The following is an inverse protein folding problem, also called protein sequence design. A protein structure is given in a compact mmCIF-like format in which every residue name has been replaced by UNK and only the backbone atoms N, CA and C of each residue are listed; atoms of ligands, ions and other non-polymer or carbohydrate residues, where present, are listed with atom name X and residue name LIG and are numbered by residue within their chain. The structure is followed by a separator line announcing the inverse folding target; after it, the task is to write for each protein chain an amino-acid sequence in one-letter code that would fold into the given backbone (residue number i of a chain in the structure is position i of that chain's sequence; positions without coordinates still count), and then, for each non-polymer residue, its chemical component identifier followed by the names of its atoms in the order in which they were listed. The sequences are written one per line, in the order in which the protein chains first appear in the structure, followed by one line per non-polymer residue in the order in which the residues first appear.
data_IF_552357359574
#
_entry.id   IF_552357359574
#
_cell.length_a   1.000
_cell.length_b   1.000
_cell.length_c   1.000
_cell.angle_alpha   90.00
_cell.angle_beta   90.00
_cell.angle_gamma   90.00
#
_symmetry.space_group_name_H-M   'P 1'
#
loop_
_entity.id
_entity.type
_entity.pdbx_description
1 polymer ?
#
# COMPACT_ATOMS: atom_id res chain seq x y z
N UNK A 1 10.93 22.44 15.54
CA UNK A 1 9.01 22.11 15.35
C UNK A 1 8.71 22.54 14.00
N UNK A 2 8.14 21.47 13.01
CA UNK A 2 7.18 22.33 11.63
C UNK A 2 6.49 23.16 12.23
N UNK A 3 6.59 24.10 11.64
CA UNK A 3 4.70 24.86 12.31
C UNK A 3 3.59 25.07 11.27
N UNK A 4 3.70 24.08 10.64
CA UNK A 4 2.72 23.17 10.64
C UNK A 4 1.69 22.14 11.18
N UNK A 5 2.57 21.82 12.42
CA UNK A 5 2.34 20.75 13.44
C UNK A 5 1.27 21.50 14.58
N UNK A 6 1.58 23.03 14.71
CA UNK A 6 1.13 24.09 15.84
C UNK A 6 -0.51 23.48 16.59
N UNK A 7 -0.49 23.16 17.46
CA UNK A 7 -2.31 22.60 17.68
C UNK A 7 -3.09 21.67 17.29
N UNK A 8 -1.92 20.63 16.20
CA UNK A 8 -2.50 19.35 16.13
C UNK A 8 -2.36 18.43 17.32
N UNK A 9 -3.28 17.74 17.86
CA UNK A 9 -3.86 16.48 18.70
C UNK A 9 -3.13 15.40 18.13
N UNK A 10 -3.09 15.04 16.86
CA UNK A 10 -2.54 14.26 16.52
C UNK A 10 -2.62 13.98 14.54
N UNK A 11 -1.73 13.49 14.07
CA UNK A 11 -1.31 13.89 12.89
C UNK A 11 -0.64 13.07 11.76
N UNK A 12 -1.08 12.91 10.29
CA UNK A 12 0.22 11.90 9.78
C UNK A 12 0.81 12.90 8.90
N UNK A 13 2.14 12.46 8.35
CA UNK A 13 3.49 13.42 7.56
C UNK A 13 3.48 11.95 6.98
N UNK A 14 2.99 12.80 5.57
CA UNK A 14 3.20 11.86 4.21
C UNK A 14 4.54 12.37 3.53
N UNK A 15 5.39 11.80 3.13
CA UNK A 15 6.56 12.12 2.49
C UNK A 15 7.25 11.48 0.51
N UNK A 16 6.86 12.29 0.15
CA UNK A 16 6.72 11.93 -1.56
C UNK A 16 8.04 11.58 -2.01
N UNK A 17 9.25 12.50 -1.39
CA UNK A 17 10.40 11.98 -1.29
C UNK A 17 10.75 10.42 -1.12
N UNK A 18 10.06 9.88 -0.09
CA UNK A 18 10.47 8.46 0.20
C UNK A 18 10.08 7.85 -0.70
N UNK A 19 8.96 8.16 -1.14
CA UNK A 19 8.14 6.99 -2.47
C UNK A 19 8.53 7.20 -3.42
N UNK A 20 9.45 8.49 -4.21
CA UNK A 20 10.15 8.70 -5.15
C UNK A 20 11.69 7.54 -4.88
N UNK A 21 12.22 7.39 -3.80
CA UNK A 21 13.13 6.70 -2.85
C UNK A 21 12.79 5.10 -3.57
N UNK A 22 11.87 5.14 -2.89
CA UNK A 22 11.30 3.56 -2.91
C UNK A 22 10.83 3.09 -3.85
N UNK A 23 10.29 3.73 -5.38
CA UNK A 23 10.36 3.67 -6.63
C UNK A 23 11.71 3.46 -7.42
N UNK A 24 12.76 4.27 -7.30
CA UNK A 24 13.97 4.16 -7.49
C UNK A 24 14.60 2.89 -7.04
N UNK A 25 14.93 2.82 -5.72
CA UNK A 25 15.18 1.10 -4.96
C UNK A 25 14.40 0.14 -5.87
N UNK A 26 12.78 -0.13 -5.81
CA UNK A 26 12.03 -1.00 -6.06
C UNK A 26 12.71 -1.64 -8.07
N UNK A 27 13.45 -0.54 -8.57
CA UNK A 27 13.75 -0.20 -10.17
C UNK A 27 14.92 -0.97 -10.18
N UNK A 28 16.02 -0.46 -9.58
CA UNK A 28 17.39 -1.04 -9.03
C UNK A 28 17.30 -2.46 -8.88
N UNK A 29 16.15 -2.71 -7.84
CA UNK A 29 16.28 -4.45 -7.81
C UNK A 29 15.88 -5.10 -9.15
N UNK A 30 15.69 -4.79 -9.57
CA UNK A 30 14.98 -5.47 -11.07
C UNK A 30 16.25 -5.62 -11.81
N UNK A 31 17.60 -5.03 -11.63
CA UNK A 31 18.47 -4.95 -12.30
C UNK A 31 18.34 -4.57 -13.80
N UNK A 32 19.94 -4.29 -13.86
CA UNK A 32 20.14 -2.86 -15.38
C UNK A 32 19.91 -3.98 -16.51
N UNK A 33 19.79 -5.42 -16.69
CA UNK A 33 19.56 -6.40 -17.47
C UNK A 33 18.05 -6.17 -17.88
N UNK A 34 17.38 -5.99 -16.94
CA UNK A 34 15.65 -5.99 -17.49
C UNK A 34 14.67 -5.06 -18.06
N UNK A 35 14.13 -5.30 -18.49
CA UNK A 35 13.22 -4.55 -19.58
C UNK A 35 11.77 -4.57 -18.71
N UNK A 36 11.92 -4.90 -17.17
CA UNK A 36 10.54 -5.14 -16.71
C UNK A 36 10.20 -3.32 -16.25
N UNK A 37 8.87 -2.76 -16.87
CA UNK A 37 8.21 -1.66 -16.08
C UNK A 37 6.81 -2.09 -15.29
N UNK A 38 7.02 -0.87 -14.41
CA UNK A 38 6.54 -0.57 -13.12
C UNK A 38 5.53 -0.14 -13.23
N UNK A 39 4.06 -1.06 -13.27
CA UNK A 39 2.98 -0.28 -12.65
C UNK A 39 2.70 -0.01 -10.87
N UNK A 40 3.11 1.30 -10.74
CA UNK A 40 3.18 1.94 -9.16
C UNK A 40 1.58 1.92 -8.73
N UNK A 41 1.34 0.85 -7.63
CA UNK A 41 0.09 0.68 -7.43
C UNK A 41 -0.85 1.84 -6.38
N UNK A 42 -1.49 2.19 -6.37
CA UNK A 42 -2.08 3.75 -6.04
C UNK A 42 -3.59 3.42 -5.45
N UNK A 43 -4.30 2.54 -5.35
CA UNK A 43 -5.13 1.97 -4.71
C UNK A 43 -5.61 2.20 -3.66
N UNK A 44 -6.99 2.53 -3.14
CA UNK A 44 -7.39 3.01 -2.00
C UNK A 44 -6.60 4.15 -1.35
N UNK A 45 -6.78 5.20 -2.29
CA UNK A 45 -5.88 6.70 -2.18
C UNK A 45 -4.31 6.78 -2.04
N UNK A 46 -3.45 5.49 -3.08
CA UNK A 46 -2.43 4.97 -2.52
C UNK A 46 -2.16 4.76 -1.42
N UNK A 47 -2.88 4.11 -0.85
CA UNK A 47 -2.36 3.11 0.42
C UNK A 47 -2.97 4.16 1.70
N UNK A 48 -3.67 4.56 2.13
CA UNK A 48 -4.50 5.98 2.69
C UNK A 48 -2.67 7.22 2.74
N UNK A 49 -1.92 7.26 1.68
CA UNK A 49 -1.10 8.78 1.45
C UNK A 49 -1.85 9.52 0.53
N UNK A 50 -2.97 9.24 0.33
CA UNK A 50 -3.28 10.66 -0.41
C UNK A 50 -2.66 11.00 -1.97
N UNK A 51 -3.26 10.16 -2.91
CA UNK A 51 -2.74 9.95 -4.30
C UNK A 51 -1.89 11.54 -4.96
N UNK A 52 -2.81 12.59 -4.72
CA UNK A 52 -2.35 14.11 -4.94
C UNK A 52 -0.81 14.20 -4.16
N UNK A 53 -0.95 13.64 -2.90
CA UNK A 53 0.29 14.14 -2.09
C UNK A 53 1.63 12.97 -2.58
N UNK A 54 1.30 11.84 -2.96
CA UNK A 54 2.64 11.20 -3.18
C UNK A 54 2.76 11.10 -5.26
N UNK A 55 1.62 11.48 -5.73
CA UNK A 55 2.18 11.92 -7.16
C UNK A 55 3.25 12.44 -7.66
N UNK A 56 3.60 13.22 -7.20
CA UNK A 56 4.72 13.69 -7.53
C UNK A 56 6.32 12.46 -7.23
N UNK A 57 6.16 11.67 -6.25
CA UNK A 57 7.10 10.64 -6.03
C UNK A 57 6.45 9.19 -6.61
N UNK A 58 5.88 9.95 -7.81
CA UNK A 58 5.34 8.81 -8.67
C UNK A 58 5.71 8.89 -10.17
N UNK A 59 6.32 10.09 -10.51
CA UNK A 59 7.22 10.67 -11.82
C UNK A 59 8.49 9.79 -12.49
N UNK A 60 8.68 8.78 -11.94
CA UNK A 60 9.26 7.39 -12.45
C UNK A 60 8.82 6.35 -12.82
N UNK A 61 7.48 6.48 -12.50
CA UNK A 61 6.92 5.35 -12.63
C UNK A 61 6.01 5.23 -14.37
N UNK A 62 6.30 3.70 -14.81
CA UNK A 62 6.26 3.39 -15.95
C UNK A 62 4.25 3.70 -16.04
N UNK A 63 3.58 3.33 -15.17
CA UNK A 63 1.78 3.74 -14.90
C UNK A 63 1.66 3.49 -13.86
N UNK A 64 0.10 3.98 -13.43
CA UNK A 64 -0.28 3.50 -12.38
C UNK A 64 -1.30 2.67 -12.91
N UNK A 65 -1.20 1.74 -11.35
CA UNK A 65 -2.03 0.47 -11.30
C UNK A 65 -3.63 1.04 -10.07
N UNK A 66 -4.69 0.93 -10.32
CA UNK A 66 -5.99 1.55 -9.47
C UNK A 66 -6.53 0.28 -9.48
N UNK A 67 -7.84 0.55 -8.61
CA UNK A 67 -9.02 -0.57 -8.26
C UNK A 67 -9.65 -0.54 -9.57
N UNK A 68 -10.46 1.42 -9.74
CA UNK A 68 -11.69 1.22 -10.14
C UNK A 68 -11.45 2.54 -11.06
N UNK A 69 -12.47 2.62 -12.49
CA UNK A 69 -12.74 4.06 -13.13
C UNK A 69 -12.58 5.02 -12.56
N UNK A 70 -13.07 4.81 -11.00
CA UNK A 70 -13.43 6.48 -11.17
C UNK A 70 -11.95 7.21 -10.39
N UNK A 71 -11.18 5.96 -9.94
CA UNK A 71 -9.81 6.32 -9.44
C UNK A 71 -8.82 6.04 -10.79
N UNK A 72 -9.04 5.94 -11.72
CA UNK A 72 -8.35 6.39 -13.24
C UNK A 72 -8.81 7.77 -13.76
N UNK A 73 -9.88 7.87 -13.39
CA UNK A 73 -10.28 9.43 -13.73
C UNK A 73 -9.96 10.44 -12.62
N UNK A 74 -9.91 10.07 -11.33
CA UNK A 74 -8.89 10.94 -10.40
C UNK A 74 -7.87 10.67 -10.50
N UNK A 75 -6.85 9.94 -11.37
CA UNK A 75 -5.54 10.43 -11.52
C UNK A 75 -5.12 11.40 -12.58
N UNK A 76 -6.01 11.18 -13.39
CA UNK A 76 -6.10 12.45 -14.95
C UNK A 76 -6.25 13.32 -14.26
N UNK A 77 -7.57 13.38 -13.57
CA UNK A 77 -7.52 14.67 -12.49
C UNK A 77 -6.42 15.46 -11.55
N UNK A 78 -5.56 14.91 -11.04
CA UNK A 78 -4.36 14.87 -10.76
C UNK A 78 -3.49 15.20 -11.24
N UNK A 79 -3.14 15.32 -12.97
CA UNK A 79 -2.03 15.73 -13.81
C UNK A 79 -1.74 14.61 -14.24
N UNK A 80 -1.60 12.98 -13.63
CA UNK A 80 -0.85 11.91 -14.32
C UNK A 80 -1.48 11.37 -15.84
N UNK A 81 -0.61 11.56 -16.68
CA UNK A 81 -1.19 11.68 -18.44
C UNK A 81 -0.57 10.01 -19.14
N UNK A 82 0.33 9.36 -18.01
CA UNK A 82 1.13 7.88 -18.22
C UNK A 82 -0.09 6.80 -18.73
N UNK A 83 0.21 5.73 -18.56
CA UNK A 83 -1.09 4.82 -18.78
C UNK A 83 -1.20 4.52 -17.86
N UNK A 84 -2.75 4.09 -17.05
CA UNK A 84 -3.70 3.50 -16.31
C UNK A 84 -4.26 1.88 -16.37
N UNK A 85 -3.97 1.25 -15.11
CA UNK A 85 -4.33 0.28 -15.26
C UNK A 85 -5.22 -0.41 -14.42
N UNK A 86 -6.57 -0.08 -14.63
CA UNK A 86 -7.38 -0.54 -13.51
C UNK A 86 -7.75 -2.46 -13.47
N UNK A 87 -7.57 -2.74 -11.99
CA UNK A 87 -7.32 -4.41 -11.64
C UNK A 87 -8.93 -4.47 -11.40
N UNK A 88 -9.77 -3.89 -11.05
CA UNK A 88 -10.97 -4.10 -10.88
C UNK A 88 -11.63 -4.55 -11.91
N UNK A 89 -11.15 -3.93 -13.36
CA UNK A 89 -11.57 -4.07 -14.40
C UNK A 89 -13.28 -3.20 -14.58
N UNK A 90 -14.04 -3.87 -15.17
CA UNK A 90 -15.24 -2.95 -15.64
C UNK A 90 -16.79 -3.71 -14.86
N UNK A 91 -17.67 -3.01 -13.95
CA UNK A 91 -18.54 -3.04 -13.33
C UNK A 91 -19.41 -3.53 -13.92
N UNK A 92 -19.96 -3.07 -15.25
CA UNK A 92 -21.23 -3.01 -16.01
C UNK A 92 -20.84 -2.60 -17.47
N UNK A 93 -21.83 -2.45 -18.53
CA UNK A 93 -22.08 -2.02 -19.52
C UNK A 93 -22.07 -0.49 -19.65
N UNK A 94 -23.07 0.37 -18.88
CA UNK A 94 -22.55 1.50 -18.46
C UNK A 94 -21.27 1.93 -18.73
N UNK A 95 -20.63 1.04 -18.20
CA UNK A 95 -18.86 1.56 -17.91
C UNK A 95 -18.22 1.59 -19.27
N UNK A 96 -18.65 0.30 -19.58
CA UNK A 96 -18.01 -0.01 -20.95
C UNK A 96 -18.49 0.78 -21.95
N UNK A 97 -19.67 1.23 -22.14
CA UNK A 97 -20.10 2.37 -22.97
C UNK A 97 -19.32 3.89 -22.76
N UNK A 98 -19.07 4.38 -21.30
CA UNK A 98 -18.71 5.68 -21.31
C UNK A 98 -17.20 5.64 -21.17
N UNK A 99 -16.71 4.31 -21.28
CA UNK A 99 -14.94 4.88 -21.28
C UNK A 99 -14.81 5.79 -22.56
N UNK A 100 -13.96 7.15 -21.95
CA UNK A 100 -13.25 7.49 -22.34
C UNK A 100 -11.64 8.55 -21.53
N UNK A 101 -10.81 7.37 -21.74
CA UNK A 101 -9.85 7.68 -21.08
C UNK A 101 -8.72 6.99 -22.22
N UNK A 102 -7.83 7.91 -22.30
CA UNK A 102 -6.37 7.69 -23.11
C UNK A 102 -5.46 6.47 -22.49
N UNK A 103 -5.19 5.55 -22.63
CA UNK A 103 -4.04 4.44 -22.51
C UNK A 103 -4.42 3.77 -21.31
N UNK A 104 -5.43 3.66 -21.21
CA UNK A 104 -6.44 2.72 -20.37
C UNK A 104 -5.96 1.15 -20.75
N UNK A 105 -5.56 0.51 -19.15
CA UNK A 105 -6.15 -0.65 -19.77
C UNK A 105 -6.63 -0.99 -18.67
N UNK A 106 -7.52 -2.31 -19.07
CA UNK A 106 -8.24 -3.03 -18.10
C UNK A 106 -7.79 -4.27 -17.38
N UNK A 107 -7.77 -4.79 -16.54
CA UNK A 107 -8.10 -6.15 -15.80
C UNK A 107 -9.15 -7.14 -15.89
N UNK A 108 -9.26 -7.90 -16.54
CA UNK A 108 -10.43 -8.67 -16.77
C UNK A 108 -10.26 -10.36 -16.17
N UNK A 109 -11.46 -10.65 -15.19
CA UNK A 109 -11.24 -11.82 -14.52
C UNK A 109 -12.25 -12.76 -15.06
N UNK A 110 -13.69 -12.18 -15.93
CA UNK A 110 -14.84 -13.24 -16.31
C UNK A 110 -14.94 -12.74 -17.48
N UNK A 111 -16.13 -13.58 -18.33
CA UNK A 111 -16.68 -13.23 -19.68
C UNK A 111 -17.32 -12.13 -19.93
N UNK A 112 -18.37 -11.50 -19.08
CA UNK A 112 -19.30 -10.23 -18.94
C UNK A 112 -18.54 -8.78 -19.45
N UNK A 113 -17.39 -8.49 -18.87
CA UNK A 113 -17.05 -7.43 -19.58
C UNK A 113 -16.31 -7.67 -21.34
N UNK A 114 -15.97 -8.52 -21.37
CA UNK A 114 -15.67 -8.98 -23.46
C UNK A 114 -17.03 -8.76 -23.76
N UNK A 115 -17.93 -9.17 -23.38
CA UNK A 115 -19.55 -8.92 -24.30
C UNK A 115 -19.78 -7.49 -24.09
N UNK A 116 -19.49 -6.30 -22.94
CA UNK A 116 -19.67 -5.18 -23.12
C UNK A 116 -18.69 -4.30 -23.46
N UNK A 117 -17.48 -4.65 -23.54
CA UNK A 117 -16.59 -4.00 -24.50
C UNK A 117 -16.85 -4.73 -26.51
N UNK A 118 -17.42 -6.02 -26.24
CA UNK A 118 -17.86 -6.21 -27.54
C UNK A 118 -19.05 -4.92 -28.17
N UNK A 119 -20.01 -4.65 -27.76
CA UNK A 119 -21.48 -4.16 -27.79
C UNK A 119 -21.29 -2.57 -27.72
N UNK A 120 -20.13 -1.91 -26.89
CA UNK A 120 -19.82 -0.88 -26.73
C UNK A 120 -19.82 0.27 -28.11
N UNK A 121 -19.47 1.33 -27.97
CA UNK A 121 -19.22 2.15 -29.49
C UNK A 121 -17.46 2.03 -29.94
N UNK A 122 -17.45 1.87 -31.30
CA UNK A 122 -16.15 1.69 -30.90
C UNK A 122 -15.29 3.32 -30.58
N UNK A 123 -14.08 3.51 -30.64
CA UNK A 123 -13.66 4.19 -29.86
C UNK A 123 -11.72 4.54 -30.65
N UNK A 124 -11.38 6.16 -30.65
CA UNK A 124 -10.40 6.09 -31.14
C UNK A 124 -9.15 5.89 -29.96
N UNK A 125 -9.18 5.69 -29.09
CA UNK A 125 -8.26 5.09 -28.10
C UNK A 125 -8.95 3.70 -27.64
N UNK A 126 -8.95 2.80 -27.89
CA UNK A 126 -9.32 0.91 -27.12
C UNK A 126 -8.52 1.13 -26.35
N UNK A 127 -8.70 0.05 -25.28
CA UNK A 127 -8.49 -0.25 -24.26
C UNK A 127 -7.16 -1.21 -24.47
N UNK A 128 -6.29 -1.49 -23.45
CA UNK A 128 -5.51 -3.07 -23.52
C UNK A 128 -6.33 -3.49 -22.71
N UNK A 129 -6.18 -4.90 -22.85
CA UNK A 129 -6.90 -5.98 -21.97
C UNK A 129 -6.12 -6.66 -21.02
N UNK A 130 -5.96 -6.88 -20.10
CA UNK A 130 -5.08 -8.09 -19.23
C UNK A 130 -5.86 -9.44 -18.59
N UNK A 131 -5.84 -10.12 -19.03
CA UNK A 131 -6.54 -11.16 -18.95
C UNK A 131 -5.83 -11.79 -17.50
N UNK A 132 -6.50 -11.79 -16.44
CA UNK A 132 -6.12 -12.27 -15.12
C UNK A 132 -6.17 -14.14 -15.27
N UNK A 133 -5.81 -14.27 -15.01
CA UNK A 133 -5.53 -16.01 -14.26
C UNK A 133 -6.05 -15.93 -12.50
N UNK A 134 -6.50 -16.86 -12.55
CA UNK A 134 -7.23 -17.05 -10.92
C UNK A 134 -6.18 -17.48 -9.84
N UNK A 135 -5.47 -17.86 -10.98
CA UNK A 135 -3.89 -18.33 -9.70
C UNK A 135 -3.99 -19.69 -8.54
N UNK A 136 -3.17 -19.29 -7.80
CA UNK A 136 -2.83 -19.80 -6.56
C UNK A 136 -4.05 -18.69 -5.42
N UNK A 137 -4.10 -17.34 -5.99
CA UNK A 137 -4.92 -16.57 -4.60
C UNK A 137 -6.57 -17.06 -4.87
N UNK A 138 -6.90 -17.57 -6.40
CA UNK A 138 -8.37 -17.68 -6.20
C UNK A 138 -9.30 -16.84 -6.21
N UNK A 139 -9.57 -15.66 -6.13
CA UNK A 139 -9.83 -14.85 -5.89
C UNK A 139 -10.82 -14.30 -6.77
N UNK A 140 -10.31 -14.28 -7.70
CA UNK A 140 -10.71 -13.51 -8.94
C UNK A 140 -9.85 -13.89 -10.11
N UNK A 141 -10.34 -14.09 -11.17
CA UNK A 141 -9.92 -14.76 -12.88
C UNK A 141 -10.13 -15.71 -13.20
N UNK A 142 -9.43 -15.95 -14.81
CA UNK A 142 -10.27 -17.33 -15.38
C UNK A 142 -9.34 -18.42 -14.49
N UNK A 143 -10.63 -19.69 -14.64
CA UNK A 143 -9.58 -20.84 -14.86
C UNK A 143 -9.02 -21.30 -16.06
N UNK A 144 -8.11 -22.38 -16.26
CA UNK A 144 -7.15 -22.52 -17.24
C UNK A 144 -8.16 -23.01 -18.77
N UNK A 145 -9.18 -23.28 -18.90
CA UNK A 145 -10.55 -23.29 -19.79
C UNK A 145 -10.80 -22.13 -20.22
N UNK A 146 -11.69 -21.41 -19.33
CA UNK A 146 -11.79 -20.05 -19.50
C UNK A 146 -10.96 -18.94 -20.45
N UNK A 147 -9.39 -19.16 -19.43
CA UNK A 147 -8.73 -18.14 -20.48
C UNK A 147 -8.67 -19.07 -21.72
N UNK A 148 -8.37 -20.10 -21.93
CA UNK A 148 -8.24 -19.97 -23.62
C UNK A 148 -9.24 -19.56 -24.41
N UNK A 149 -10.75 -19.50 -23.59
CA UNK A 149 -11.78 -19.35 -24.22
C UNK A 149 -11.52 -17.23 -24.05
N UNK A 150 -11.42 -16.89 -23.29
CA UNK A 150 -11.24 -15.48 -22.77
C UNK A 150 -10.44 -15.50 -23.93
N UNK A 151 -9.57 -15.55 -23.73
CA UNK A 151 -8.26 -15.16 -25.20
C UNK A 151 -8.65 -15.16 -26.26
N UNK A 152 -9.30 -15.71 -26.91
CA UNK A 152 -9.38 -16.51 -27.88
C UNK A 152 -10.25 -15.45 -28.50
N UNK A 153 -11.50 -15.12 -27.73
CA UNK A 153 -12.80 -13.87 -27.60
C UNK A 153 -12.04 -12.17 -27.75
N UNK A 154 -11.21 -11.99 -27.01
CA UNK A 154 -10.40 -10.81 -27.16
C UNK A 154 -9.76 -10.42 -28.47
N UNK A 155 -8.88 -11.76 -28.52
CA UNK A 155 -8.38 -11.69 -30.56
C UNK A 155 -9.22 -11.24 -31.26
N UNK A 156 -10.58 -11.53 -31.15
CA UNK A 156 -11.72 -11.37 -31.81
C UNK A 156 -11.65 -9.58 -31.86
N UNK A 157 -11.98 -8.93 -30.78
CA UNK A 157 -12.36 -8.08 -30.10
C UNK A 157 -10.91 -6.93 -30.72
N UNK A 158 -9.99 -7.78 -30.54
CA UNK A 158 -8.69 -6.85 -31.08
C UNK A 158 -8.59 -6.51 -32.50
N UNK A 159 -8.81 -7.72 -33.39
CA UNK A 159 -9.04 -7.48 -34.82
C UNK A 159 -10.22 -6.43 -35.17
N UNK A 160 -11.26 -6.74 -34.63
CA UNK A 160 -12.36 -5.52 -34.87
C UNK A 160 -11.75 -3.81 -34.46
N UNK A 161 -10.72 -3.87 -33.73
CA UNK A 161 -10.17 -2.60 -32.96
C UNK A 161 -11.19 -2.41 -31.68
N UNK A 162 -11.23 -2.79 -31.15
CA UNK A 162 -12.64 -2.87 -29.93
C UNK A 162 -12.10 -3.02 -28.66
N UNK A 163 -10.72 -3.40 -28.74
CA UNK A 163 -9.29 -3.27 -27.76
C UNK A 163 -7.97 -2.99 -28.86
N UNK A 164 -7.16 -2.53 -27.64
CA UNK A 164 -6.16 -2.13 -28.56
C UNK A 164 -4.60 -3.72 -28.48
N UNK A 165 -4.71 -4.42 -27.57
CA UNK A 165 -4.02 -5.64 -27.39
C UNK A 165 -4.60 -6.12 -25.93
N UNK A 166 -3.74 -7.33 -26.14
CA UNK A 166 -3.76 -8.68 -24.87
C UNK A 166 -2.66 -8.81 -24.15
N UNK A 167 -2.46 -8.71 -23.03
CA UNK A 167 -1.64 -8.85 -22.20
C UNK A 167 -2.22 -10.00 -20.77
N UNK A 168 -1.26 -10.36 -20.15
CA UNK A 168 -1.10 -11.66 -19.42
C UNK A 168 -0.95 -11.03 -17.71
N UNK A 169 -1.90 -11.40 -16.87
CA UNK A 169 -1.92 -11.27 -15.43
C UNK A 169 -2.07 -12.20 -14.34
N UNK A 170 -1.04 -12.46 -13.68
CA UNK A 170 -1.30 -13.41 -12.61
C UNK A 170 -1.05 -12.49 -10.98
N UNK A 171 -1.57 -12.95 -10.09
CA UNK A 171 -1.28 -12.34 -8.77
C UNK A 171 -1.01 -13.35 -7.56
N UNK A 172 0.74 -13.59 -8.01
CA UNK A 172 0.89 -14.81 -6.62
C UNK A 172 0.04 -14.71 -5.01
N UNK A 173 -0.25 -15.74 -4.71
CA UNK A 173 -0.68 -15.56 -3.20
C UNK A 173 -0.21 -16.09 -2.37
N UNK A 174 0.81 -16.84 -2.46
CA UNK A 174 1.95 -17.24 -1.58
C UNK A 174 3.73 -16.36 -1.69
N UNK A 175 3.41 -15.47 -2.55
CA UNK A 175 4.71 -14.87 -2.58
C UNK A 175 5.74 -14.26 -1.44
N UNK A 176 5.02 -14.35 -0.89
CA UNK A 176 5.52 -13.70 0.94
C UNK A 176 6.61 -15.15 1.35
N UNK A 177 6.31 -16.41 0.73
CA UNK A 177 7.50 -17.14 1.47
C UNK A 177 8.21 -17.58 0.12
N UNK A 178 9.50 -18.04 0.36
CA UNK A 178 10.77 -18.40 -0.43
C UNK A 178 10.13 -19.23 -1.66
N UNK A 179 9.93 -20.29 -1.17
CA UNK A 179 9.72 -21.25 -2.43
C UNK A 179 7.90 -21.35 -3.10
N UNK A 180 7.32 -20.16 -2.30
CA UNK A 180 5.64 -20.21 -2.35
C UNK A 180 5.20 -20.30 -3.74
N UNK A 181 5.79 -19.61 -4.78
CA UNK A 181 5.62 -19.15 -6.09
C UNK A 181 5.60 -20.50 -6.81
N UNK A 182 6.80 -21.27 -6.82
CA UNK A 182 7.14 -22.14 -7.65
C UNK A 182 5.80 -23.08 -8.92
N UNK A 183 5.11 -23.44 -8.17
CA UNK A 183 3.93 -24.22 -8.97
C UNK A 183 2.91 -23.29 -9.48
N UNK A 184 2.78 -22.17 -9.00
CA UNK A 184 1.68 -21.10 -9.16
C UNK A 184 2.50 -20.55 -10.57
N UNK A 185 3.88 -20.27 -10.42
CA UNK A 185 4.59 -19.48 -11.78
C UNK A 185 4.14 -20.73 -12.61
N UNK A 186 5.04 -21.93 -12.65
CA UNK A 186 5.00 -22.69 -13.69
C UNK A 186 3.78 -23.94 -14.08
N UNK A 187 2.56 -23.17 -13.57
CA UNK A 187 1.53 -23.53 -13.96
C UNK A 187 0.85 -22.00 -14.73
N UNK A 188 1.09 -20.80 -14.49
CA UNK A 188 1.17 -19.88 -15.12
C UNK A 188 1.69 -19.71 -16.68
N UNK A 189 2.70 -19.94 -16.37
CA UNK A 189 3.77 -19.78 -17.90
C UNK A 189 3.17 -20.97 -18.39
N UNK A 190 2.97 -21.77 -18.43
CA UNK A 190 2.33 -23.35 -19.17
C UNK A 190 1.25 -22.89 -20.18
N UNK A 191 0.34 -22.09 -19.09
CA UNK A 191 -1.26 -21.37 -19.80
C UNK A 191 -0.62 -20.67 -20.39
N UNK A 192 0.25 -19.80 -20.27
CA UNK A 192 0.46 -18.37 -21.45
C UNK A 192 1.45 -19.05 -22.42
N UNK A 193 1.92 -20.00 -22.92
CA UNK A 193 3.59 -20.24 -23.13
C UNK A 193 3.14 -19.62 -25.42
N UNK A 194 1.96 -20.30 -25.66
CA UNK A 194 1.40 -20.00 -26.77
C UNK A 194 0.73 -18.65 -26.90
N UNK A 195 0.71 -17.67 -26.23
CA UNK A 195 -0.30 -16.90 -25.93
C UNK A 195 0.81 -15.78 -26.46
N UNK A 196 0.80 -14.49 -27.23
CA UNK A 196 1.93 -13.77 -27.13
C UNK A 196 0.83 -12.10 -26.54
N UNK A 197 1.92 -11.80 -25.36
CA UNK A 197 1.51 -10.58 -25.34
C UNK A 197 2.27 -10.25 -23.64
N UNK A 198 1.96 -9.16 -23.43
CA UNK A 198 3.16 -8.15 -22.39
C UNK A 198 2.07 -9.63 -20.84
N UNK A 199 3.35 -9.87 -19.81
CA UNK A 199 3.18 -10.54 -18.83
C UNK A 199 3.28 -9.77 -17.80
N UNK A 200 2.55 -9.87 -16.64
CA UNK A 200 2.33 -9.26 -15.19
C UNK A 200 1.97 -9.99 -13.95
N UNK A 201 2.92 -10.56 -13.12
CA UNK A 201 2.78 -11.69 -12.41
C UNK A 201 3.67 -11.18 -10.79
N UNK A 202 4.31 -10.60 -11.07
CA UNK A 202 5.10 -9.65 -10.18
C UNK A 202 4.60 -8.86 -8.92
N UNK A 203 4.04 -8.85 -7.73
CA UNK A 203 3.62 -8.01 -6.30
C UNK A 203 4.93 -7.56 -6.00
N UNK A 204 4.48 -6.81 -4.65
CA UNK A 204 5.46 -6.29 -4.04
C UNK A 204 6.30 -7.63 -3.36
N UNK A 205 5.42 -8.66 -2.65
CA UNK A 205 6.62 -9.70 -2.23
C UNK A 205 7.43 -10.71 -3.20
N UNK A 206 6.73 -10.98 -4.40
CA UNK A 206 7.34 -11.21 -5.76
C UNK A 206 8.60 -10.62 -6.23
N UNK A 207 8.76 -9.24 -6.50
CA UNK A 207 9.41 -8.47 -6.82
C UNK A 207 10.56 -8.60 -5.89
N UNK A 208 10.48 -9.02 -4.32
CA UNK A 208 11.56 -8.28 -3.48
C UNK A 208 11.83 -9.63 -2.65
N UNK A 209 10.96 -10.75 -3.30
CA UNK A 209 11.71 -12.26 -2.40
C UNK A 209 11.79 -13.11 -3.66
N UNK A 210 11.38 -12.77 -5.12
CA UNK A 210 11.50 -13.73 -6.04
C UNK A 210 12.05 -13.22 -7.03
N UNK A 211 13.81 -12.57 -7.36
CA UNK A 211 13.90 -12.41 -8.30
C UNK A 211 14.25 -12.39 -9.79
N UNK A 212 14.21 -13.60 -9.96
CA UNK A 212 14.38 -14.06 -10.97
C UNK A 212 12.96 -13.84 -11.93
N UNK A 213 12.10 -14.66 -10.93
CA UNK A 213 10.31 -14.03 -11.60
C UNK A 213 10.37 -12.11 -11.83
N UNK A 214 10.72 -11.60 -11.08
CA UNK A 214 10.86 -10.11 -11.07
C UNK A 214 11.26 -9.80 -12.63
N UNK A 215 12.78 -10.65 -12.96
CA UNK A 215 13.34 -10.25 -14.11
C UNK A 215 12.86 -10.86 -15.09
N UNK A 216 11.78 -11.77 -15.17
CA UNK A 216 11.03 -12.90 -16.60
C UNK A 216 9.90 -11.70 -16.66
N UNK A 217 8.91 -11.07 -15.91
CA UNK A 217 7.95 -10.38 -16.24
C UNK A 217 8.09 -9.00 -17.32
N UNK A 218 7.29 -8.71 -18.11
CA UNK A 218 7.43 -7.26 -18.52
C UNK A 218 7.04 -6.42 -17.65
N UNK A 219 5.88 -6.63 -16.67
CA UNK A 219 5.68 -5.54 -16.14
C UNK A 219 5.85 -5.80 -14.43
N UNK A 220 6.19 -5.27 -13.86
CA UNK A 220 6.62 -5.22 -11.95
C UNK A 220 4.75 -4.67 -11.39
N UNK A 221 3.89 -4.64 -10.48
CA UNK A 221 2.79 -4.36 -9.83
C UNK A 221 3.02 -4.35 -8.19
N UNK A 222 4.51 -3.39 -7.74
CA UNK A 222 4.35 -2.58 -6.40
C UNK A 222 3.60 -1.85 -6.15
N UNK A 223 2.89 -2.64 -4.57
CA UNK A 223 1.96 -1.53 -3.94
C UNK A 223 2.84 -1.17 -2.61
N UNK A 224 2.53 -1.73 -1.76
CA UNK A 224 3.04 -1.47 -0.12
C UNK A 224 4.28 -0.91 0.17
N UNK A 225 5.62 -1.98 -0.85
CA UNK A 225 6.61 -1.26 -0.92
C UNK A 225 6.85 -0.20 -1.39
N UNK A 226 6.11 0.58 -2.45
CA UNK A 226 6.27 1.79 -2.67
C UNK A 226 6.50 2.79 -1.45
N UNK A 227 5.52 2.58 -0.70
CA UNK A 227 5.18 3.16 0.47
C UNK A 227 6.11 2.55 1.64
N UNK A 228 7.22 2.25 1.51
CA UNK A 228 8.06 1.62 2.29
C UNK A 228 8.00 0.61 3.40
N UNK A 229 6.82 0.37 3.45
CA UNK A 229 6.59 -0.96 3.67
C UNK A 229 6.93 -2.63 3.53
N UNK A 230 7.42 -3.10 4.07
CA UNK A 230 7.30 -4.53 3.26
C UNK A 230 6.39 -5.40 3.75
N UNK A 231 5.92 -6.11 2.64
CA UNK A 231 5.16 -7.39 2.17
C UNK A 231 5.71 -8.25 3.18
N UNK A 232 7.07 -8.58 3.56
CA UNK A 232 7.72 -9.49 4.19
C UNK A 232 7.37 -9.70 5.29
N UNK A 233 7.03 -10.89 6.13
CA UNK A 233 6.61 -11.47 7.76
C UNK A 233 8.06 -11.17 8.50
N UNK A 234 9.13 -11.31 8.05
CA UNK A 234 10.96 -11.45 8.27
C UNK A 234 11.81 -10.56 7.79
N UNK A 235 10.89 -9.77 7.55
CA UNK A 235 12.21 -8.21 7.46
C UNK A 235 11.60 -7.21 6.86
N UNK A 236 11.70 -6.18 7.75
CA UNK A 236 11.11 -4.61 7.47
C UNK A 236 11.24 -3.94 6.79
N UNK A 237 11.11 -2.83 6.05
CA UNK A 237 11.23 -1.86 4.77
C UNK A 237 12.28 -1.50 5.11
N UNK A 238 13.10 -0.86 6.05
CA UNK A 238 14.10 -0.26 6.64
C UNK A 238 15.65 -1.18 5.85
N UNK A 239 15.59 -2.50 6.85
CA UNK A 239 16.37 -3.44 6.02
C UNK A 239 16.28 -4.05 4.47
N UNK A 240 15.15 -3.57 3.88
CA UNK A 240 15.15 -3.71 2.56
C UNK A 240 15.64 -2.73 1.97
N UNK A 241 16.44 -1.32 2.25
CA UNK A 241 16.56 0.20 2.10
C UNK A 241 15.34 0.72 1.70
N UNK A 242 14.19 0.39 1.99
CA UNK A 242 12.79 1.57 1.84
C UNK A 242 12.82 1.97 2.88
N UNK A 243 12.47 3.48 2.72
CA UNK A 243 11.73 4.82 3.52
C UNK A 243 10.66 4.37 3.82
N UNK A 244 10.26 4.99 5.15
CA UNK A 244 8.50 4.63 5.38
C UNK A 244 8.22 6.15 5.12
N UNK A 245 6.72 5.87 3.82
CA UNK A 245 6.30 7.14 3.31
C UNK A 245 5.34 7.66 3.71
N UNK A 246 4.95 7.01 5.49
CA UNK A 246 3.72 7.64 6.36
C UNK A 246 4.42 7.88 7.55
N UNK A 247 4.22 8.32 8.70
CA UNK A 247 4.33 8.38 10.07
C UNK A 247 3.05 8.97 10.36
N UNK A 248 2.83 9.02 11.47
CA UNK A 248 1.67 9.43 12.77
C UNK A 248 2.27 9.25 13.86
N UNK A 249 1.96 10.82 14.41
CA UNK A 249 2.62 11.76 15.03
C UNK A 249 1.69 12.07 15.83
N UNK A 250 2.06 12.22 17.35
CA UNK A 250 0.93 12.81 18.62
C UNK A 250 1.85 12.76 19.69
N UNK A 251 1.63 13.26 20.77
CA UNK A 251 1.78 14.06 22.14
C UNK A 251 1.55 13.30 23.04
N UNK A 252 2.32 13.15 24.36
CA UNK A 252 1.32 12.76 25.67
C UNK A 252 0.89 14.30 26.19
N UNK A 253 -0.50 13.97 26.75
CA UNK A 253 -1.40 15.25 27.08
C UNK A 253 -1.61 14.54 29.17
N UNK A 254 -1.48 13.83 29.46
CA UNK A 254 -1.47 13.61 30.91
C UNK A 254 -0.45 12.65 30.96
N UNK A 255 0.22 12.80 32.32
CA UNK A 255 1.03 11.58 33.12
C UNK A 255 0.50 11.17 34.51
N UNK A 256 0.76 10.28 34.83
CA UNK A 256 0.23 10.24 36.16
C UNK A 256 1.11 8.81 36.92
N UNK A 257 1.28 9.02 37.88
CA UNK A 257 2.30 7.77 38.87
C UNK A 257 0.96 7.45 39.20
N UNK A 258 0.98 5.68 39.54
CA UNK A 258 0.22 4.64 39.79
C UNK A 258 0.56 3.98 40.72
N UNK A 259 -0.21 3.85 42.10
CA UNK A 259 0.24 2.49 42.65
C UNK A 259 0.10 1.39 42.03
N UNK A 260 0.57 0.38 43.17
CA UNK A 260 0.61 -1.06 43.23
C UNK A 260 -0.67 -1.30 43.31
N UNK A 261 -1.51 -1.98 43.10
CA UNK A 261 -2.94 -2.50 43.17
C UNK A 261 -3.93 -1.83 42.26
N UNK A 262 -3.39 -0.23 41.81
CA UNK A 262 -4.20 0.55 41.21
C UNK A 262 -5.03 0.03 40.08
N UNK A 263 -6.18 0.70 39.47
CA UNK A 263 -6.49 0.02 38.54
C UNK A 263 -6.98 1.49 37.30
N UNK A 264 -6.79 0.98 36.54
CA UNK A 264 -6.86 1.98 35.02
C UNK A 264 -7.65 1.43 33.67
N UNK A 265 -8.02 2.20 33.21
CA UNK A 265 -8.95 1.79 31.71
C UNK A 265 -10.46 1.19 31.98
N UNK A 266 -11.08 1.17 30.95
CA UNK A 266 -12.37 0.80 30.73
C UNK A 266 -12.72 -0.74 32.04
N UNK A 267 -13.52 -1.13 32.77
CA UNK A 267 -13.69 -1.63 34.05
C UNK A 267 -12.34 -1.94 34.43
N UNK A 268 -11.72 -1.04 34.60
CA UNK A 268 -10.42 -1.49 35.63
C UNK A 268 -9.61 -2.52 35.07
N UNK A 269 -9.49 -2.65 33.93
CA UNK A 269 -8.69 -3.59 33.14
C UNK A 269 -7.17 -3.70 33.06
N UNK A 270 -6.54 -2.72 33.70
CA UNK A 270 -5.29 -2.32 34.15
C UNK A 270 -5.27 -2.50 35.10
N UNK A 271 -4.24 -3.92 35.71
CA UNK A 271 -3.84 -3.66 37.07
C UNK A 271 -2.45 -3.43 37.78
N UNK A 272 -1.91 -2.81 38.56
CA UNK A 272 -0.57 -1.94 38.50
C UNK A 272 -0.20 -3.21 39.30
N UNK A 273 0.93 -3.97 38.43
CA UNK A 273 1.47 -4.90 39.13
C UNK A 273 2.80 -4.53 40.37
N UNK A 274 2.98 -3.15 40.17
CA UNK A 274 4.64 -2.72 41.01
C UNK A 274 4.08 -1.15 40.83
N UNK A 275 4.41 0.01 41.40
CA UNK A 275 4.35 1.35 41.19
C UNK A 275 4.97 1.70 39.73
N UNK A 276 4.45 2.57 38.80
CA UNK A 276 4.26 2.59 37.45
C UNK A 276 3.81 4.10 37.15
N UNK A 277 4.89 4.76 35.98
CA UNK A 277 4.58 5.94 35.52
C UNK A 277 3.75 5.96 33.91
N UNK A 278 2.50 6.21 34.37
CA UNK A 278 1.49 6.45 32.96
C UNK A 278 1.40 7.24 32.27
N UNK A 279 1.57 7.59 30.78
CA UNK A 279 1.63 8.36 30.35
C UNK A 279 0.12 7.65 29.19
N UNK A 280 -0.63 9.05 29.25
CA UNK A 280 -1.99 9.53 28.02
C UNK A 280 -1.15 9.66 26.65
N UNK A 281 -1.49 8.48 26.19
CA UNK A 281 -0.96 9.45 24.13
C UNK A 281 -2.53 10.37 23.28
N UNK A 282 -2.56 11.13 23.25
CA UNK A 282 -3.45 11.57 22.27
C UNK A 282 -3.85 10.90 20.97
N UNK A 283 -4.53 10.26 21.17
CA UNK A 283 -4.80 8.94 20.03
C UNK A 283 -5.58 8.08 20.10
N UNK A 284 -6.49 7.25 19.52
CA UNK A 284 -6.85 6.24 19.40
C UNK A 284 -7.87 5.84 18.79
N UNK A 285 -9.16 4.80 18.75
CA UNK A 285 -9.86 4.19 17.26
C UNK A 285 -10.46 5.57 16.40
N UNK A 286 -10.94 6.43 17.35
CA UNK A 286 -11.61 7.29 16.41
C UNK A 286 -10.91 8.18 15.74
N UNK A 287 -9.26 7.61 15.40
CA UNK A 287 -8.08 8.10 14.73
C UNK A 287 -7.59 7.59 13.45
N UNK A 288 -8.44 6.24 13.78
CA UNK A 288 -8.01 4.88 13.12
C UNK A 288 -6.63 3.91 14.05
N UNK A 289 -6.44 4.04 15.42
CA UNK A 289 -5.51 2.96 15.98
C UNK A 289 -6.28 1.90 16.16
N UNK A 290 -6.45 0.65 16.09
CA UNK A 290 -6.81 -0.05 16.23
C UNK A 290 -7.54 -0.45 17.56
N UNK A 291 -8.95 -0.74 18.00
CA UNK A 291 -9.10 -0.47 19.48
C UNK A 291 -8.30 -2.01 20.07
N UNK A 292 -8.50 -2.79 19.35
CA UNK A 292 -7.70 -4.46 19.87
C UNK A 292 -6.62 -4.32 19.66
N UNK A 293 -5.86 -3.32 19.47
CA UNK A 293 -4.10 -3.19 19.93
C UNK A 293 -4.16 -3.93 21.16
N UNK A 294 -3.52 -5.01 21.52
CA UNK A 294 -2.59 -5.61 22.69
C UNK A 294 -1.97 -4.90 23.37
N UNK A 295 -2.02 -5.19 24.87
CA UNK A 295 -0.94 -4.64 25.47
C UNK A 295 0.57 -4.88 25.32
N UNK A 296 1.60 -4.10 25.18
CA UNK A 296 3.16 -4.80 24.89
C UNK A 296 3.52 -4.10 23.61
N UNK A 297 2.23 -2.83 22.73
CA UNK A 297 2.10 -2.59 21.57
C UNK A 297 3.59 -1.41 21.55
N UNK A 298 4.47 -1.48 21.31
CA UNK A 298 5.42 -0.42 20.73
C UNK A 298 4.74 1.07 20.07
N UNK A 299 4.90 1.50 20.81
CA UNK A 299 5.22 3.35 20.19
C UNK A 299 6.50 4.16 20.76
N UNK A 300 7.01 4.81 20.05
CA UNK A 300 8.05 5.62 20.23
C UNK A 300 7.27 7.23 21.35
N UNK A 301 7.64 7.44 22.23
CA UNK A 301 7.96 8.26 23.62
C UNK A 301 9.30 8.79 23.35
N UNK A 302 9.16 10.49 22.98
CA UNK A 302 10.68 11.03 23.15
C UNK A 302 11.89 10.57 22.32
N UNK A 303 11.74 9.83 21.82
CA UNK A 303 12.70 8.65 21.25
C UNK A 303 12.89 7.06 21.94
N UNK A 304 12.10 7.47 22.61
CA UNK A 304 12.32 5.67 23.48
C UNK A 304 11.15 5.24 23.54
N UNK A 305 11.15 3.42 23.34
CA UNK A 305 9.87 2.96 23.27
C UNK A 305 9.55 2.78 24.41
N UNK A 306 8.14 2.90 24.60
CA UNK A 306 7.11 2.11 25.10
C UNK A 306 5.86 1.82 24.75
N UNK A 307 5.40 0.46 25.76
CA UNK A 307 4.45 -0.49 25.58
C UNK A 307 3.27 0.27 25.85
N UNK A 308 2.57 0.11 24.93
CA UNK A 308 0.64 0.43 24.76
C UNK A 308 0.79 -0.43 26.30
N UNK A 309 -0.67 -0.21 27.22
CA UNK A 309 -1.22 -0.69 28.43
C UNK A 309 -2.63 -0.37 28.41
N UNK A 310 -3.33 -1.82 28.39
CA UNK A 310 -4.58 -2.08 28.28
C UNK A 310 -5.06 -1.96 26.82
N UNK A 311 -6.75 -1.44 27.09
CA UNK A 311 -7.56 -1.70 25.97
C UNK A 311 -6.74 -0.06 25.33
N UNK A 312 -7.25 0.15 23.87
CA UNK A 312 -7.24 1.42 23.26
C UNK A 312 -8.71 2.19 23.22
N UNK A 313 -8.80 3.44 23.77
CA UNK A 313 -9.97 4.10 23.80
C UNK A 313 -9.97 5.03 23.08
N UNK A 314 -10.95 5.87 22.73
CA UNK A 314 -11.74 6.50 21.43
C UNK A 314 -10.39 7.40 21.65
N UNK A 315 -10.08 8.29 22.33
CA UNK A 315 -9.36 9.13 21.56
C UNK A 315 -7.77 8.90 22.63
N UNK A 316 -7.95 8.27 23.37
CA UNK A 316 -6.65 8.05 24.43
C UNK A 316 -5.86 6.10 24.01
N UNK A 317 -4.68 6.35 24.26
CA UNK A 317 -3.72 5.07 24.35
C UNK A 317 -3.01 5.55 25.61
N UNK A 318 -2.76 4.34 26.89
CA UNK A 318 -2.16 4.64 27.85
C UNK A 318 -0.67 3.79 27.52
N UNK A 319 -0.01 4.34 28.16
CA UNK A 319 1.90 3.84 27.96
C UNK A 319 2.20 3.91 29.22
N UNK A 320 3.45 2.58 28.93
CA UNK A 320 3.95 2.56 30.16
C UNK A 320 4.99 3.70 30.19
N UNK A 321 5.83 4.43 31.12
CA UNK A 321 6.63 5.47 30.86
C UNK A 321 7.75 4.91 32.35
N UNK A 322 7.54 3.87 33.03
CA UNK A 322 8.30 3.25 34.01
C UNK A 322 9.76 3.02 32.83
N UNK A 323 10.47 3.32 34.09
CA UNK A 323 12.52 2.81 33.51
C UNK A 323 12.64 3.88 32.52
N UNK A 324 11.54 4.74 31.54
CA UNK A 324 11.96 5.66 30.80
C UNK A 324 12.96 6.95 31.09
N UNK A 325 13.87 7.82 30.79
CA UNK A 325 13.96 9.34 31.38
C UNK A 325 12.66 10.03 31.19
N UNK A 326 13.04 11.17 32.06
CA UNK A 326 11.91 12.25 32.69
C UNK A 326 10.76 12.73 31.09
N UNK A 327 9.95 12.13 31.05
CA UNK A 327 9.08 12.19 29.79
C UNK A 327 7.85 13.79 30.66
N UNK A 328 7.83 14.51 29.19
CA UNK A 328 7.25 15.72 29.91
C UNK A 328 5.57 16.04 29.18
N UNK A 329 4.55 16.59 29.76
CA UNK A 329 3.28 16.79 29.27
C UNK A 329 3.82 17.53 27.73
N UNK A 330 3.33 16.99 26.66
CA UNK A 330 3.89 17.60 25.33
C UNK A 330 5.12 16.88 24.46
N UNK A 331 5.16 16.01 24.97
CA UNK A 331 6.12 14.99 24.28
C UNK A 331 6.22 14.41 23.53
N UNK A 332 7.13 14.38 22.31
CA UNK A 332 6.59 13.97 20.83
C UNK A 332 6.30 12.01 20.89
N UNK A 333 4.94 12.10 20.15
CA UNK A 333 5.06 10.23 20.11
C UNK A 333 4.54 10.24 19.10
N UNK A 334 5.91 9.23 18.45
CA UNK A 334 5.23 8.11 17.13
C UNK A 334 4.84 7.05 17.09
N UNK A 335 3.58 6.89 16.49
CA UNK A 335 2.77 5.58 16.52
C UNK A 335 3.12 4.70 15.53
N UNK A 336 3.57 4.58 14.53
CA UNK A 336 4.27 3.96 13.43
C UNK A 336 4.87 4.92 12.60
N UNK A 337 5.82 4.74 12.32
CA UNK A 337 6.29 4.97 10.38
C UNK A 337 7.81 5.70 10.58
N UNK A 338 8.45 5.36 11.14
CA UNK A 338 10.44 6.12 11.00
C UNK A 338 10.90 4.69 11.15
N UNK A 339 12.26 4.55 10.95
CA UNK A 339 13.09 3.84 11.03
C UNK A 339 13.48 3.37 12.01
N UNK A 340 13.10 3.88 13.50
CA UNK A 340 13.40 2.88 14.72
C UNK A 340 11.88 2.32 15.04
N UNK A 341 10.59 2.85 14.75
CA UNK A 341 9.25 2.32 14.55
C UNK A 341 8.99 2.14 13.03
N UNK A 342 9.37 0.58 12.69
CA UNK A 342 8.53 0.63 11.25
C UNK A 342 7.07 0.23 11.43
N UNK A 343 6.04 0.64 10.46
CA UNK A 343 4.17 0.41 10.34
C UNK A 343 4.37 -1.39 11.10
N UNK A 344 5.36 -1.95 10.06
CA UNK A 344 5.35 -3.26 10.34
C UNK A 344 5.84 -4.39 11.72
N UNK A 345 6.63 -3.45 12.25
CA UNK A 345 6.79 -3.81 13.85
C UNK A 345 5.43 -3.75 14.71
N UNK A 346 4.68 -2.81 14.54
CA UNK A 346 3.39 -2.57 14.75
C UNK A 346 2.21 -3.41 15.00
N UNK A 347 2.07 -3.46 13.54
CA UNK A 347 1.19 -4.43 12.95
C UNK A 347 1.50 -5.55 13.10
N UNK A 348 3.16 -6.14 13.42
CA UNK A 348 2.84 -7.99 14.19
C UNK A 348 2.54 -7.73 15.48
N UNK A 349 2.43 -6.78 16.15
CA UNK A 349 2.44 -6.61 17.85
C UNK A 349 0.70 -7.17 17.57
N UNK A 350 0.23 -6.36 16.62
CA UNK A 350 -1.23 -6.20 16.30
C UNK A 350 -1.86 -7.15 15.82
N UNK A 351 -1.25 -8.55 15.32
CA UNK A 351 -1.85 -9.24 14.60
C UNK A 351 -2.51 -8.67 13.74
N UNK A 352 -1.82 -8.00 12.48
CA UNK A 352 -2.32 -7.55 11.56
C UNK A 352 -1.33 -7.28 10.41
N UNK A 353 -1.33 -6.28 9.25
CA UNK A 353 -0.36 -5.94 8.14
C UNK A 353 -0.51 -4.37 8.25
N UNK A 354 0.90 -4.08 7.69
CA UNK A 354 1.15 -2.87 7.52
C UNK A 354 0.25 -2.22 6.84
N UNK A 355 -0.89 -2.69 5.85
CA UNK A 355 -1.79 -2.20 4.80
C UNK A 355 -2.19 -1.62 5.56
N UNK A 356 -3.52 -2.67 6.61
CA UNK A 356 -4.46 -2.54 7.53
C UNK A 356 -4.22 -1.14 8.33
N UNK A 357 -2.69 -0.67 9.00
CA UNK A 357 -2.87 0.35 10.08
C UNK A 357 -2.79 1.30 8.91
N UNK A 358 -2.02 1.65 7.64
CA UNK A 358 -2.04 3.21 6.56
C UNK A 358 -3.59 3.03 6.37
N UNK A 359 -4.05 2.46 5.78
CA UNK A 359 -5.31 2.81 5.25
C UNK A 359 -6.61 2.95 6.30
N UNK A 360 -6.30 2.69 7.67
CA UNK A 360 -7.54 2.58 8.45
C UNK A 360 -7.15 4.30 8.78
N UNK A 361 -6.74 5.10 8.88
CA UNK A 361 -6.85 6.24 9.14
C UNK A 361 -8.15 6.86 9.15
N UNK A 362 -8.36 7.89 9.92
CA UNK A 362 -10.17 8.49 10.02
C UNK A 362 -9.79 9.88 9.23
N UNK A 363 -10.56 10.76 8.82
CA UNK A 363 -10.88 11.82 8.94
C UNK A 363 -10.23 13.01 10.23
N UNK A 364 -10.61 12.10 10.87
CA UNK A 364 -9.63 13.02 12.19
C UNK A 364 -8.76 13.44 12.22
N UNK A 365 -7.52 12.70 11.73
CA UNK A 365 -6.27 12.85 11.24
C UNK A 365 -5.71 13.68 10.13
N UNK A 366 -5.21 15.01 10.08
CA UNK A 366 -5.06 16.04 9.41
C UNK A 366 -3.35 15.11 8.65
N UNK A 367 -3.73 15.36 7.49
CA UNK A 367 -2.27 14.61 6.56
C UNK A 367 -1.23 16.06 5.98
N UNK A 368 -0.17 15.85 6.98
CA UNK A 368 0.89 17.19 6.13
C UNK A 368 1.80 16.26 5.60
N UNK A 369 1.39 17.08 4.49
CA UNK A 369 2.88 16.70 3.39
C UNK A 369 3.95 16.98 3.56
N UNK A 370 4.90 16.28 3.71
CA UNK A 370 6.66 16.78 3.71
C UNK A 370 7.08 17.22 2.05
N UNK A 371 7.70 18.67 2.38
CA UNK A 371 8.16 19.49 0.85
C UNK A 371 8.93 18.54 0.53
N UNK A 372 8.94 18.25 -0.81
CA UNK A 372 10.34 17.61 -1.59
C UNK A 372 11.55 18.82 -1.50
N UNK A 373 12.39 18.36 -1.31
CA UNK A 373 13.19 19.06 -1.38
C UNK A 373 13.59 20.18 -2.88
N UNK A 374 13.47 21.11 -2.70
CA UNK A 374 13.15 21.97 -3.95
C UNK A 374 14.94 21.39 -4.78
N UNK A 375 15.46 21.41 -6.19
CA UNK A 375 16.49 21.83 -6.46
C UNK A 375 17.58 22.64 -6.26
N UNK A 376 17.08 23.44 -5.69
CA UNK A 376 17.79 24.31 -4.83
C UNK A 376 18.70 24.23 -3.67
N UNK A 377 18.10 23.16 -3.21
CA UNK A 377 18.29 22.69 -1.36
C UNK A 377 19.53 21.47 -1.92
N UNK A 378 20.15 21.00 -2.84
CA UNK A 378 20.95 20.03 -3.44
C UNK A 378 22.25 21.05 -3.56
N UNK A 379 22.45 22.04 -3.50
CA UNK A 379 23.35 23.02 -4.22
C UNK A 379 24.06 23.40 -2.62
N UNK A 380 24.03 22.66 -1.36
CA UNK A 380 24.48 23.65 -0.07
C UNK A 380 24.92 22.22 0.77
N UNK A 381 25.42 20.96 0.15
CA UNK A 381 25.90 20.05 1.03
C UNK A 381 27.25 19.67 0.61
#
# INVERSE_FOLDING_TARGET
MDGNAIGLRVHARVDAAAVAHNLAALRARLGPASAARIWATVKADAYGHGLHRVLPGLAGADGLAVSQLADARACRAAGWNGPLLVLGGLLDAEEAQRLALPDLHLALSHDRPIDWLGDAPSRAAPPWIWLRYAGDIGYTGFDDAGYAEAYRRCTVLARQGRIAGIAHLNHYGRAEQPDGIAQADARFQALIRDLPGPRSFCNSAALLRHPDAARSTDWVRPGIALYGASPLPDIDGPALGLRPAMSLHTRIIGIRDVAKGERLGYNGSIVAAAPMRVGMVASGYGDGYPRRTPAGTPVLVDGHIAPTLGAVTMDLIPVDLTGLPPVAIGAPVVLWGTPELPVEKVARHMGTIAAELLTSLTPRVPVIPVPMAGPDDLEQK
#
